data_IF_586208889375
#
_entry.id   IF_586208889375
#
_cell.length_a   1.000
_cell.length_b   1.000
_cell.length_c   1.000
_cell.angle_alpha   90.00
_cell.angle_beta   90.00
_cell.angle_gamma   90.00
#
_symmetry.space_group_name_H-M   'P 1'
#
loop_
_entity.id
_entity.type
_entity.pdbx_description
1 polymer ?
#
# COMPACT_ATOMS: atom_id res chain seq x y z
N UNK A 1 -13.15 -19.14 18.55
CA UNK A 1 -13.83 -18.78 19.95
C UNK A 1 -12.74 -17.47 19.92
N UNK A 2 -13.08 -16.62 21.04
CA UNK A 2 -12.27 -15.45 21.47
C UNK A 2 -10.35 -15.92 21.71
N UNK A 3 -10.54 -17.25 22.26
CA UNK A 3 -9.35 -17.43 22.76
C UNK A 3 -8.62 -17.88 21.57
N UNK A 4 -8.70 -18.24 20.82
CA UNK A 4 -8.68 -18.66 19.19
C UNK A 4 -8.13 -17.09 17.99
N UNK A 5 -9.01 -16.68 18.51
CA UNK A 5 -9.01 -15.23 17.62
C UNK A 5 -7.05 -14.70 18.43
N UNK A 6 -7.11 -14.54 19.51
CA UNK A 6 -5.93 -14.14 19.83
C UNK A 6 -4.65 -15.06 20.35
N UNK A 7 -4.87 -16.30 19.86
CA UNK A 7 -3.79 -17.55 19.83
C UNK A 7 -3.26 -17.38 18.33
N UNK A 8 -4.42 -16.88 17.40
CA UNK A 8 -3.76 -16.48 16.03
C UNK A 8 -3.44 -15.11 15.43
N UNK A 9 -3.01 -14.66 17.09
CA UNK A 9 -2.51 -13.27 16.65
C UNK A 9 -3.31 -12.38 15.68
N UNK A 10 -4.52 -12.61 15.71
CA UNK A 10 -5.70 -11.41 15.33
C UNK A 10 -5.74 -9.88 16.07
N UNK A 11 -5.52 -9.86 17.00
CA UNK A 11 -5.94 -8.28 17.77
C UNK A 11 -4.87 -8.31 17.62
N UNK A 12 -4.35 -7.88 17.13
CA UNK A 12 -2.72 -6.89 17.50
C UNK A 12 -2.88 -4.98 16.65
N UNK A 13 -2.66 -4.56 17.18
CA UNK A 13 -2.57 -2.91 17.05
C UNK A 13 -2.41 -2.43 15.53
N UNK A 14 -1.22 -3.03 15.36
CA UNK A 14 -1.10 -2.53 13.97
C UNK A 14 -0.84 -3.98 13.21
N UNK A 15 -1.06 -3.48 11.65
CA UNK A 15 -0.64 -4.91 10.60
C UNK A 15 -1.78 -4.62 9.79
N UNK A 16 -2.22 -6.11 9.05
CA UNK A 16 -3.29 -5.95 8.31
C UNK A 16 -4.45 -6.30 8.78
N UNK A 17 -5.35 -5.20 8.46
CA UNK A 17 -6.46 -4.86 9.19
C UNK A 17 -7.72 -6.51 7.85
N UNK A 18 -8.03 -7.13 8.78
CA UNK A 18 -8.66 -8.55 7.80
C UNK A 18 -10.12 -8.42 7.88
N UNK A 19 -10.55 -7.71 8.95
CA UNK A 19 -11.87 -7.64 9.43
C UNK A 19 -12.56 -6.90 10.73
N UNK A 20 -13.92 -7.46 11.35
CA UNK A 20 -13.99 -7.41 12.62
C UNK A 20 -15.29 -7.97 13.08
N UNK A 21 -15.46 -8.60 14.36
CA UNK A 21 -16.62 -8.68 15.27
C UNK A 21 -17.41 -8.14 16.43
N UNK A 22 -18.55 -8.71 16.84
CA UNK A 22 -18.56 -7.45 17.72
C UNK A 22 -17.73 -7.16 19.14
N UNK A 23 -16.40 -7.97 19.37
CA UNK A 23 -15.13 -7.19 20.02
C UNK A 23 -14.32 -6.49 19.92
N UNK A 24 -14.00 -6.44 18.04
CA UNK A 24 -13.22 -5.22 17.66
C UNK A 24 -12.01 -5.97 16.18
N UNK A 25 -11.44 -5.08 15.71
CA UNK A 25 -10.64 -6.00 14.80
C UNK A 25 -10.13 -6.95 14.75
N UNK A 26 -10.16 -7.63 13.78
CA UNK A 26 -9.04 -8.12 12.95
C UNK A 26 -7.60 -8.08 12.19
N UNK A 27 -6.55 -8.01 13.10
CA UNK A 27 -5.78 -7.02 12.85
C UNK A 27 -4.63 -8.50 12.88
N UNK A 28 -3.76 -8.65 12.31
CA UNK A 28 -2.45 -9.53 11.74
C UNK A 28 -1.20 -8.73 11.84
N UNK A 29 -0.40 -8.76 12.79
CA UNK A 29 1.00 -7.91 12.29
C UNK A 29 2.09 -9.15 11.54
N UNK A 30 3.49 -8.57 11.37
CA UNK A 30 3.96 -9.15 10.74
C UNK A 30 3.83 -9.98 9.12
N UNK A 31 4.91 -10.02 8.87
CA UNK A 31 4.79 -10.51 7.68
C UNK A 31 4.09 -11.54 6.93
N UNK A 32 3.20 -10.98 6.27
CA UNK A 32 1.87 -11.52 5.64
C UNK A 32 1.73 -11.43 4.02
N UNK A 33 2.02 -12.62 3.11
CA UNK A 33 1.09 -11.83 1.79
C UNK A 33 -0.24 -12.46 2.00
N UNK A 34 -0.99 -11.68 2.00
CA UNK A 34 -2.46 -12.09 1.06
C UNK A 34 -2.94 -11.79 0.59
N UNK A 35 -3.99 -12.36 -0.47
CA UNK A 35 -4.64 -13.19 -1.25
C UNK A 35 -5.88 -12.70 -1.11
N UNK A 36 -6.72 -11.51 -1.56
CA UNK A 36 -8.10 -11.08 -1.61
C UNK A 36 -8.49 -11.59 -3.05
N UNK A 37 -9.47 -12.55 -3.21
CA UNK A 37 -10.81 -13.02 -3.99
C UNK A 37 -12.11 -11.99 -3.60
N UNK A 38 -12.30 -11.39 -4.59
CA UNK A 38 -13.42 -10.93 -4.62
C UNK A 38 -14.01 -10.31 -6.14
N UNK A 39 -15.56 -11.12 -6.36
CA UNK A 39 -15.57 -10.29 -7.66
C UNK A 39 -15.80 -8.76 -7.92
N UNK A 40 -16.02 -8.33 -9.48
CA UNK A 40 -16.41 -6.97 -9.42
C UNK A 40 -17.60 -6.48 -8.84
N UNK A 41 -17.72 -5.30 -8.16
CA UNK A 41 -18.86 -4.93 -7.33
C UNK A 41 -19.05 -5.26 -6.37
N UNK A 42 -18.02 -6.74 -5.60
CA UNK A 42 -18.47 -7.04 -4.35
C UNK A 42 -17.91 -5.71 -3.10
N UNK A 43 -17.72 -4.99 -3.61
CA UNK A 43 -16.69 -3.62 -2.87
C UNK A 43 -15.09 -4.10 -2.10
N UNK A 44 -14.65 -4.90 -2.88
CA UNK A 44 -13.33 -4.68 -2.27
C UNK A 44 -12.49 -4.03 -2.09
N UNK A 45 -12.83 -2.69 -3.02
CA UNK A 45 -12.17 -1.13 -2.76
C UNK A 45 -12.43 -0.98 -1.58
N UNK A 46 -13.65 -0.58 -1.31
CA UNK A 46 -14.23 0.13 -0.07
C UNK A 46 -14.09 -0.67 1.39
N UNK A 47 -14.32 -2.05 1.47
CA UNK A 47 -14.24 -3.42 2.56
C UNK A 47 -12.91 -3.39 2.55
N UNK A 48 -12.31 -3.46 1.85
CA UNK A 48 -10.74 -4.18 2.59
C UNK A 48 -9.16 -3.10 2.15
N UNK A 49 -9.57 -2.71 0.54
CA UNK A 49 -8.12 -1.58 0.12
C UNK A 49 -8.39 -0.86 0.92
N UNK A 50 -9.12 0.67 0.51
CA UNK A 50 -9.57 1.72 1.32
C UNK A 50 -9.02 2.02 2.81
N UNK A 51 -9.92 0.78 3.48
CA UNK A 51 -9.74 1.07 5.09
C UNK A 51 -8.05 0.37 5.58
N UNK A 52 -7.65 -0.69 4.74
CA UNK A 52 -6.17 -0.45 4.99
C UNK A 52 -5.44 0.25 4.73
N UNK A 53 -5.44 0.79 3.23
CA UNK A 53 -4.62 2.45 3.20
C UNK A 53 -4.80 3.29 4.26
N UNK A 54 -6.13 3.55 4.63
CA UNK A 54 -6.58 4.29 5.95
C UNK A 54 -5.64 3.65 7.50
N UNK A 55 -5.83 2.63 7.75
CA UNK A 55 -5.06 1.64 8.89
C UNK A 55 -3.77 1.92 8.69
N UNK A 56 -2.93 1.36 7.80
CA UNK A 56 -1.65 1.10 7.52
C UNK A 56 -0.56 2.01 7.84
N UNK A 57 -0.32 2.01 8.75
CA UNK A 57 0.99 3.26 9.22
C UNK A 57 2.38 3.48 9.04
N UNK A 58 2.44 1.95 8.16
CA UNK A 58 4.14 2.06 7.61
C UNK A 58 3.78 2.41 6.11
N UNK A 59 5.19 2.24 5.08
CA UNK A 59 4.80 2.58 4.16
C UNK A 59 4.58 1.84 3.06
N UNK A 60 3.91 2.15 1.76
CA UNK A 60 3.12 1.22 0.76
C UNK A 60 3.00 1.76 -0.99
N UNK A 61 2.93 0.88 -1.22
CA UNK A 61 3.23 0.82 -2.86
C UNK A 61 1.80 0.10 -3.15
N UNK A 62 1.09 1.17 -4.16
CA UNK A 62 -0.24 0.84 -4.67
C UNK A 62 -0.14 1.00 -5.98
N UNK A 63 -0.53 -0.41 -6.94
CA UNK A 63 -1.21 0.03 -8.06
C UNK A 63 -2.34 -0.19 -8.38
N UNK A 64 -2.58 1.59 -8.82
CA UNK A 64 -3.89 2.26 -8.53
C UNK A 64 -3.95 2.66 -9.92
N UNK A 65 -4.78 1.65 -10.99
CA UNK A 65 -5.00 2.04 -12.53
C UNK A 65 -6.14 3.01 -12.43
N UNK A 66 -6.92 3.27 -11.57
CA UNK A 66 -8.06 4.24 -11.57
C UNK A 66 -8.08 5.12 -10.85
N UNK A 67 -7.08 5.45 -9.86
CA UNK A 67 -6.99 6.69 -8.63
C UNK A 67 -7.68 6.80 -7.99
N UNK A 68 -8.81 5.89 -7.57
CA UNK A 68 -9.53 5.52 -6.55
C UNK A 68 -8.83 5.46 -5.16
N UNK A 69 -7.75 4.70 -4.93
CA UNK A 69 -7.42 4.93 -3.83
C UNK A 69 -6.08 5.97 -3.67
N UNK A 70 -5.51 6.63 -4.44
CA UNK A 70 -5.12 7.85 -4.22
C UNK A 70 -5.82 9.00 -3.80
N UNK A 71 -6.96 9.06 -4.81
CA UNK A 71 -7.80 10.08 -4.24
C UNK A 71 -8.29 10.31 -3.10
N UNK A 72 -8.74 9.15 -2.37
CA UNK A 72 -9.54 8.82 -1.31
C UNK A 72 -8.19 9.13 0.13
N UNK A 73 -7.64 8.65 -0.41
CA UNK A 73 -6.71 8.20 1.03
C UNK A 73 -5.44 9.32 0.94
N UNK A 74 -4.61 9.67 -0.01
CA UNK A 74 -3.75 10.53 0.03
C UNK A 74 -3.50 11.25 0.86
N UNK A 75 -4.33 12.50 1.25
CA UNK A 75 -4.60 13.53 2.65
C UNK A 75 -4.36 13.03 3.88
N UNK A 76 -5.29 11.44 4.01
CA UNK A 76 -5.44 11.33 5.34
C UNK A 76 -3.89 11.09 5.49
N UNK A 77 -3.13 10.23 4.62
CA UNK A 77 -1.67 9.71 4.88
C UNK A 77 -0.30 10.44 4.69
N UNK A 78 -0.61 11.57 3.91
CA UNK A 78 -0.15 13.07 4.24
C UNK A 78 -0.44 13.25 6.04
N UNK A 79 -1.08 13.81 6.17
CA UNK A 79 -1.61 14.06 7.84
C UNK A 79 -1.23 13.13 8.51
N UNK A 80 -0.96 11.81 8.59
CA UNK A 80 -0.41 11.02 9.63
C UNK A 80 1.51 11.01 9.42
N UNK A 81 1.38 12.51 8.62
CA UNK A 81 3.29 12.49 8.53
C UNK A 81 4.17 11.80 7.41
N UNK A 82 3.33 10.84 6.12
CA UNK A 82 4.28 10.13 5.18
C UNK A 82 4.05 11.05 4.59
N UNK A 83 5.47 10.83 3.34
CA UNK A 83 5.07 11.28 2.09
C UNK A 83 4.46 10.92 0.74
N UNK A 84 3.93 11.53 0.22
CA UNK A 84 2.46 10.81 -0.26
C UNK A 84 3.07 11.01 -1.93
N UNK A 85 3.34 10.33 -2.97
CA UNK A 85 3.74 10.23 -4.33
C UNK A 85 2.84 9.44 -5.26
N UNK A 86 2.22 10.52 -6.41
CA UNK A 86 1.68 9.46 -7.59
C UNK A 86 2.30 9.61 -8.90
N UNK A 87 2.66 8.52 -9.42
CA UNK A 87 3.34 8.64 -10.86
C UNK A 87 2.34 7.87 -12.11
N UNK A 88 1.69 9.51 -12.49
CA UNK A 88 0.93 8.62 -13.36
C UNK A 88 1.49 8.86 -14.87
N UNK A 89 2.14 7.85 -15.44
CA UNK A 89 2.93 8.65 -16.77
C UNK A 89 2.22 8.74 -17.84
N UNK A 90 0.73 8.17 -17.84
CA UNK A 90 -0.36 8.47 -18.81
C UNK A 90 -1.01 9.67 -18.22
N UNK A 91 -1.34 10.58 -17.54
CA UNK A 91 -2.03 11.79 -17.58
C UNK A 91 -1.47 13.04 -18.64
N UNK A 92 -3.00 13.18 -19.28
CA UNK A 92 -3.13 13.54 -20.51
C UNK A 92 -2.11 15.34 -20.52
N UNK A 93 -2.13 15.97 -19.67
CA UNK A 93 -1.82 16.98 -18.89
C UNK A 93 -0.35 17.30 -18.28
N UNK A 94 0.26 15.57 -18.28
CA UNK A 94 1.52 15.53 -17.61
C UNK A 94 1.56 15.65 -16.02
N UNK A 95 0.29 15.90 -15.76
CA UNK A 95 0.52 16.23 -14.16
C UNK A 95 0.82 15.20 -13.29
N UNK A 96 2.36 14.84 -12.73
CA UNK A 96 2.33 13.49 -12.14
C UNK A 96 3.63 14.05 -11.38
N UNK A 97 3.87 12.87 -10.15
CA UNK A 97 5.61 13.29 -9.92
C UNK A 97 5.73 12.68 -10.92
N UNK A 98 7.32 12.56 -10.60
CA UNK A 98 8.33 12.37 -11.40
C UNK A 98 8.91 10.90 -10.83
N UNK A 99 9.27 9.99 -11.63
CA UNK A 99 10.34 8.72 -11.39
C UNK A 99 11.38 8.20 -12.42
N UNK A 100 12.09 8.47 -12.08
CA UNK A 100 13.61 7.75 -13.25
C UNK A 100 13.91 6.77 -12.89
N UNK A 101 14.14 5.37 -13.39
CA UNK A 101 14.26 4.07 -13.00
C UNK A 101 15.98 4.21 -13.42
N UNK A 102 16.63 5.45 -13.86
CA UNK A 102 17.74 5.32 -14.35
C UNK A 102 18.47 6.54 -13.51
N UNK A 103 18.43 6.60 -12.45
CA UNK A 103 18.84 7.75 -11.37
C UNK A 103 19.44 7.31 -10.60
N UNK A 104 19.76 5.83 -10.64
CA UNK A 104 20.80 5.54 -9.86
C UNK A 104 21.94 4.93 -10.74
N UNK A 105 22.12 4.69 -11.41
CA UNK A 105 23.18 4.56 -12.40
C UNK A 105 24.33 5.56 -12.64
N UNK A 106 25.60 4.92 -11.96
CA UNK A 106 26.36 5.88 -11.31
C UNK A 106 26.67 6.66 -13.47
N UNK A 107 27.27 7.97 -12.95
CA UNK A 107 28.16 8.65 -14.07
C UNK A 107 29.27 8.45 -14.18
N UNK A 108 29.73 7.69 -13.02
CA UNK A 108 31.44 7.26 -13.39
C UNK A 108 31.60 6.43 -14.57
N UNK A 109 32.36 6.28 -15.85
CA UNK A 109 32.13 5.61 -16.95
C UNK A 109 32.30 3.95 -16.70
N UNK A 110 33.23 3.49 -15.62
CA UNK A 110 33.28 2.20 -15.41
C UNK A 110 32.66 1.80 -14.08
N UNK A 111 31.93 2.76 -13.36
CA UNK A 111 30.90 1.98 -12.46
C UNK A 111 29.62 1.97 -13.12
N UNK A 112 29.22 2.52 -13.68
CA UNK A 112 27.85 2.81 -14.95
C UNK A 112 27.71 1.47 -15.90
N UNK A 113 28.81 0.95 -16.18
CA UNK A 113 28.94 -0.59 -17.03
C UNK A 113 28.38 -1.51 -16.13
N UNK A 114 28.93 -1.45 -14.91
CA UNK A 114 28.50 -2.51 -13.30
C UNK A 114 27.07 -1.87 -12.77
N UNK A 115 26.75 -0.99 -12.94
CA UNK A 115 25.39 -0.73 -12.81
C UNK A 115 24.49 -1.52 -13.48
N UNK A 116 24.56 -1.22 -14.56
CA UNK A 116 23.14 -1.73 -15.69
C UNK A 116 23.36 -2.94 -15.58
N UNK A 117 23.89 -3.59 -14.91
CA UNK A 117 24.69 -5.11 -15.53
C UNK A 117 23.64 -6.44 -14.21
N UNK A 118 23.09 -5.62 -13.24
CA UNK A 118 22.71 -6.27 -12.30
C UNK A 118 21.36 -6.15 -12.41
#
# INVERSE_FOLDING_TARGET
SEKDIRKAGLRSKKGLLLGKDKRGYFIADGFQHALLFAPTGSGKGVGFVIPNLLFWTDSVIVHDIKLENYEITSGWRERQGQKVYVWNPAQPDGVSHCYNPLEWISEKPGQMVDDVQK
#
